data_IF_545400518584
#
_entry.id   IF_545400518584
#
_cell.length_a   1.000
_cell.length_b   1.000
_cell.length_c   1.000
_cell.angle_alpha   90.00
_cell.angle_beta   90.00
_cell.angle_gamma   90.00
#
_symmetry.space_group_name_H-M   'P 1'
#
loop_
_entity.id
_entity.type
_entity.pdbx_description
1 polymer ?
#
# COMPACT_ATOMS: atom_id res chain seq x y z
N UNK A 1 -28.12 10.99 0.18
CA UNK A 1 -26.30 11.23 0.43
C UNK A 1 -26.36 12.76 1.67
N UNK A 2 -25.61 12.42 2.66
CA UNK A 2 -25.43 13.69 3.25
C UNK A 2 -25.38 15.03 2.59
N UNK A 3 -24.46 16.50 2.70
CA UNK A 3 -24.03 17.39 2.28
C UNK A 3 -22.05 17.10 2.56
N UNK A 4 -22.11 16.61 3.49
CA UNK A 4 -20.89 15.90 4.20
C UNK A 4 -20.36 14.68 2.58
N UNK A 5 -20.88 13.94 2.53
CA UNK A 5 -20.83 12.88 1.15
C UNK A 5 -20.36 13.49 -0.10
N UNK A 6 -21.31 14.89 -0.12
CA UNK A 6 -21.43 15.18 -1.84
C UNK A 6 -19.92 16.22 -1.67
N UNK A 7 -19.68 17.13 -0.74
CA UNK A 7 -18.52 17.77 -0.48
C UNK A 7 -17.05 16.63 -0.55
N UNK A 8 -17.37 15.96 0.06
CA UNK A 8 -16.53 14.34 0.14
C UNK A 8 -16.02 13.86 -1.48
N UNK A 9 -16.60 13.69 -2.37
CA UNK A 9 -17.40 12.97 -3.39
C UNK A 9 -16.16 13.98 -4.42
N UNK A 10 -16.90 15.59 -4.42
CA UNK A 10 -16.31 16.65 -4.84
C UNK A 10 -15.13 16.97 -5.16
N UNK A 11 -14.55 16.97 -3.49
CA UNK A 11 -12.90 16.73 -3.40
C UNK A 11 -12.30 15.73 -3.69
N UNK A 12 -13.14 14.31 -3.59
CA UNK A 12 -12.21 12.78 -4.37
C UNK A 12 -12.25 13.38 -6.02
N UNK A 13 -13.04 13.90 -6.61
CA UNK A 13 -12.96 14.24 -8.25
C UNK A 13 -11.92 15.30 -8.52
N UNK A 14 -11.68 16.79 -7.58
CA UNK A 14 -10.67 17.37 -7.97
C UNK A 14 -9.14 16.97 -7.65
N UNK A 15 -9.05 15.78 -6.58
CA UNK A 15 -8.02 15.66 -6.34
C UNK A 15 -7.56 14.36 -7.20
N UNK A 16 -8.75 13.43 -7.67
CA UNK A 16 -8.26 12.67 -9.02
C UNK A 16 -8.14 13.60 -10.61
N UNK A 17 -8.31 14.73 -10.91
CA UNK A 17 -8.18 15.78 -11.73
C UNK A 17 -6.57 16.23 -11.33
N UNK A 18 -5.91 16.74 -10.28
CA UNK A 18 -5.10 17.10 -10.02
C UNK A 18 -4.17 16.15 -10.11
N UNK A 19 -4.37 14.88 -10.13
CA UNK A 19 -3.31 13.23 -10.12
C UNK A 19 -3.28 12.85 -11.75
N UNK A 20 -4.30 12.94 -12.51
CA UNK A 20 -4.47 12.80 -13.93
C UNK A 20 -3.62 14.05 -14.62
N UNK A 21 -3.81 15.34 -14.22
CA UNK A 21 -2.84 16.29 -14.15
C UNK A 21 -1.29 15.59 -14.24
N UNK A 22 -0.79 15.93 -12.58
CA UNK A 22 0.40 15.46 -12.88
C UNK A 22 0.89 14.28 -13.48
N UNK A 23 0.44 13.43 -13.53
CA UNK A 23 0.69 11.92 -14.29
C UNK A 23 1.16 12.48 -15.88
N UNK A 24 0.17 13.22 -16.35
CA UNK A 24 0.19 13.40 -17.97
C UNK A 24 1.48 14.17 -18.05
N UNK A 25 1.49 15.22 -17.39
CA UNK A 25 3.07 15.84 -16.98
C UNK A 25 4.26 14.92 -17.03
N UNK A 26 4.05 14.30 -16.29
CA UNK A 26 5.31 13.46 -15.40
C UNK A 26 5.02 11.91 -15.28
N UNK A 27 4.63 11.11 -16.02
CA UNK A 27 4.44 9.93 -15.92
C UNK A 27 4.58 8.95 -14.89
N UNK A 28 5.66 9.23 -14.54
CA UNK A 28 7.01 8.57 -13.49
C UNK A 28 6.11 9.17 -12.10
N UNK A 29 5.78 10.16 -11.91
CA UNK A 29 4.92 10.76 -10.44
C UNK A 29 3.40 9.91 -10.34
N UNK A 30 2.94 8.98 -11.53
CA UNK A 30 1.93 7.83 -11.32
C UNK A 30 2.24 6.76 -10.06
N UNK A 31 3.90 6.46 -9.95
CA UNK A 31 4.09 5.62 -8.93
C UNK A 31 3.69 6.30 -7.51
N UNK A 32 4.19 7.68 -7.13
CA UNK A 32 3.32 8.29 -5.66
C UNK A 32 2.11 8.80 -5.40
N UNK A 33 1.65 8.93 -6.56
CA UNK A 33 0.21 9.33 -6.85
C UNK A 33 -0.75 7.47 -6.25
N UNK A 34 -0.48 6.75 -7.18
CA UNK A 34 -1.01 5.54 -6.54
C UNK A 34 -0.94 4.97 -4.84
N UNK A 35 0.90 5.17 -5.13
CA UNK A 35 0.55 4.71 -3.44
C UNK A 35 0.11 5.14 -2.64
N UNK A 36 0.32 7.17 -2.58
CA UNK A 36 -0.53 7.77 -2.00
C UNK A 36 -1.80 7.35 -2.01
N UNK A 37 -2.87 6.89 -2.76
CA UNK A 37 -4.41 7.33 -3.07
C UNK A 37 -4.17 5.59 -2.41
N UNK A 38 -3.39 4.64 -2.83
CA UNK A 38 -4.25 3.29 -2.54
C UNK A 38 -3.98 3.18 -0.74
N UNK A 39 -3.36 3.93 -0.04
CA UNK A 39 -3.06 4.40 1.23
C UNK A 39 -4.37 5.01 1.91
N UNK A 40 -5.20 5.48 1.44
CA UNK A 40 -6.29 6.02 2.34
C UNK A 40 -7.41 5.51 1.26
N UNK A 41 -7.52 4.82 0.32
CA UNK A 41 -8.52 4.38 -0.41
C UNK A 41 -9.79 3.21 0.37
N UNK A 42 -9.33 2.67 0.84
CA UNK A 42 -10.36 1.65 1.74
C UNK A 42 -11.13 2.51 3.19
N UNK A 43 -10.05 3.73 3.85
CA UNK A 43 -11.00 4.30 4.31
C UNK A 43 -11.74 5.25 3.73
N UNK A 44 -11.30 5.71 2.80
CA UNK A 44 -12.17 6.81 1.83
C UNK A 44 -13.57 6.09 1.72
N UNK A 45 -13.57 5.18 1.13
CA UNK A 45 -14.55 4.06 0.96
C UNK A 45 -15.28 3.44 2.39
N UNK A 46 -15.04 3.32 2.89
CA UNK A 46 -15.62 3.04 4.53
C UNK A 46 -16.30 4.39 5.27
N UNK A 47 -15.39 5.54 4.89
CA UNK A 47 -16.37 6.54 4.76
C UNK A 47 -17.39 6.88 4.23
N UNK A 48 -17.31 6.33 3.24
CA UNK A 48 -18.59 6.93 1.88
C UNK A 48 -19.47 5.98 2.23
N UNK A 49 -19.33 4.53 2.23
CA UNK A 49 -20.55 4.09 3.21
C UNK A 49 -21.34 3.92 4.29
N UNK A 50 -20.25 4.54 5.61
CA UNK A 50 -20.43 4.93 6.65
C UNK A 50 -22.08 5.66 6.41
N UNK A 51 -21.57 6.29 5.62
CA UNK A 51 -22.36 8.11 5.43
C UNK A 51 -23.75 7.96 4.38
N UNK A 52 -23.87 6.05 4.16
CA UNK A 52 -25.21 5.53 3.41
C UNK A 52 -25.22 6.29 1.91
N UNK A 53 -23.80 6.67 1.16
CA UNK A 53 -23.46 6.71 0.27
C UNK A 53 -23.79 5.91 -1.15
N UNK A 54 -24.31 5.91 -1.98
CA UNK A 54 -25.62 5.31 -3.17
C UNK A 54 -24.65 4.58 -3.65
N UNK A 55 -24.82 3.08 -3.87
CA UNK A 55 -23.74 1.78 -4.26
C UNK A 55 -23.32 2.76 -5.76
N UNK A 56 -23.95 2.89 -6.54
CA UNK A 56 -22.96 3.32 -7.82
C UNK A 56 -21.84 4.54 -7.86
N UNK A 57 -22.03 5.82 -6.78
CA UNK A 57 -21.43 6.60 -6.74
C UNK A 57 -20.07 6.07 -6.04
N UNK A 58 -20.37 5.29 -4.83
CA UNK A 58 -19.07 4.66 -4.29
C UNK A 58 -18.02 3.61 -5.54
N UNK A 59 -18.71 3.17 -5.86
CA UNK A 59 -18.22 2.39 -7.25
C UNK A 59 -17.31 3.19 -7.84
N UNK A 60 -18.23 4.73 -8.60
CA UNK A 60 -17.12 5.66 -9.49
C UNK A 60 -16.12 5.51 -8.65
N UNK A 61 -15.98 6.40 -7.16
CA UNK A 61 -14.86 6.65 -6.66
C UNK A 61 -13.96 5.35 -6.32
N UNK A 62 -14.16 4.51 -6.28
CA UNK A 62 -13.51 3.19 -6.19
C UNK A 62 -12.91 2.78 -7.58
N UNK A 63 -13.44 2.83 -8.84
CA UNK A 63 -12.71 3.33 -9.88
C UNK A 63 -11.54 4.07 -10.25
N UNK A 64 -10.77 4.67 -9.44
CA UNK A 64 -10.22 5.90 -9.54
C UNK A 64 -8.86 5.37 -10.25
N UNK A 65 -8.15 4.03 -9.60
CA UNK A 65 -7.23 3.42 -9.90
C UNK A 65 -7.79 2.59 -10.93
N UNK A 66 -8.13 2.05 -11.56
CA UNK A 66 -8.83 1.67 -13.17
C UNK A 66 -8.87 2.52 -13.87
N UNK A 67 -8.86 3.69 -13.87
CA UNK A 67 -9.26 4.77 -14.73
C UNK A 67 -7.52 5.62 -14.68
N UNK A 68 -6.37 5.40 -13.47
CA UNK A 68 -5.20 5.53 -13.71
C UNK A 68 -4.19 5.04 -14.61
N UNK A 69 -4.51 3.71 -13.90
CA UNK A 69 -4.00 2.30 -14.73
C UNK A 69 -4.07 2.16 -16.32
N UNK A 70 -5.56 2.59 -16.61
CA UNK A 70 -6.14 3.05 -17.95
C UNK A 70 -5.29 3.92 -18.91
N UNK A 71 -4.65 5.00 -17.77
CA UNK A 71 -4.54 6.27 -18.80
C UNK A 71 -3.58 6.18 -18.64
N UNK A 72 -2.34 5.63 -17.84
CA UNK A 72 -1.03 4.76 -18.22
C UNK A 72 -0.60 4.14 -18.80
N UNK A 73 -1.59 3.00 -19.06
CA UNK A 73 -1.88 2.14 -20.10
C UNK A 73 -1.92 2.13 -21.26
N UNK A 74 -2.49 3.91 -21.76
CA UNK A 74 -2.97 4.19 -22.93
C UNK A 74 -1.62 5.27 -23.41
N UNK A 75 -0.52 5.36 -22.40
CA UNK A 75 0.36 6.72 -22.62
C UNK A 75 1.56 5.63 -22.58
N UNK A 76 1.92 4.24 -22.56
CA UNK A 76 2.71 3.07 -22.36
C UNK A 76 2.54 2.54 -24.13
N UNK A 77 1.28 2.40 -24.77
CA UNK A 77 0.93 1.71 -25.69
C UNK A 77 1.31 3.29 -26.78
N UNK A 78 0.99 4.70 -26.46
CA UNK A 78 1.55 5.33 -27.61
C UNK A 78 2.86 5.58 -27.29
N UNK A 79 3.80 5.28 -25.91
CA UNK A 79 5.46 5.69 -26.56
C UNK A 79 5.88 4.52 -27.38
N UNK A 80 5.07 2.96 -27.09
CA UNK A 80 5.40 1.84 -27.59
C UNK A 80 5.34 2.09 -29.34
N UNK A 81 4.16 2.45 -29.87
CA UNK A 81 3.90 2.58 -31.25
C UNK A 81 4.70 3.99 -31.82
N UNK A 82 5.41 4.81 -31.01
CA UNK A 82 6.01 5.84 -31.64
C UNK A 82 7.78 4.80 -31.51
N UNK A 83 7.97 4.16 -30.50
CA UNK A 83 9.34 4.01 -30.63
C UNK A 83 9.55 2.40 -31.87
N UNK A 84 8.44 2.24 -32.22
CA UNK A 84 8.24 1.00 -33.29
C UNK A 84 8.38 1.51 -34.71
N UNK A 85 7.34 2.94 -34.64
CA UNK A 85 7.88 3.46 -35.91
C UNK A 85 9.12 4.06 -36.38
N UNK A 86 9.79 4.53 -34.91
CA UNK A 86 11.13 4.85 -35.20
C UNK A 86 12.20 3.89 -35.32
N UNK A 87 11.67 2.34 -35.22
CA UNK A 87 12.70 1.36 -34.96
C UNK A 87 13.94 1.35 -34.01
N UNK A 88 13.36 1.91 -32.93
CA UNK A 88 13.95 1.85 -31.44
C UNK A 88 13.58 1.05 -30.32
N UNK A 89 13.35 0.23 -30.60
CA UNK A 89 12.57 -1.14 -29.99
C UNK A 89 13.48 -1.02 -28.81
N UNK A 90 13.07 -1.12 -27.47
CA UNK A 90 13.90 -1.73 -26.50
C UNK A 90 14.24 -2.94 -26.42
N UNK A 91 15.71 -3.55 -26.28
CA UNK A 91 15.77 -4.56 -26.31
C UNK A 91 15.35 -5.38 -24.70
N UNK A 92 14.84 -6.64 -25.50
CA UNK A 92 14.21 -7.52 -23.80
C UNK A 92 15.30 -8.14 -23.16
N UNK A 93 15.33 -7.79 -21.86
CA UNK A 93 16.17 -8.32 -20.87
C UNK A 93 15.45 -9.47 -20.20
N UNK A 94 16.34 -10.25 -19.20
CA UNK A 94 15.86 -11.56 -18.49
C UNK A 94 14.11 -11.55 -17.82
N UNK A 95 14.60 -9.62 -16.82
CA UNK A 95 13.49 -9.63 -15.95
C UNK A 95 12.20 -9.64 -16.82
N UNK A 96 12.25 -8.87 -18.11
CA UNK A 96 10.65 -8.97 -19.19
C UNK A 96 10.68 -10.26 -19.56
N UNK A 97 10.79 -11.00 -19.47
CA UNK A 97 10.94 -12.23 -19.83
C UNK A 97 10.14 -13.24 -19.21
N UNK A 98 11.07 -12.76 -17.59
CA UNK A 98 9.67 -13.83 -16.32
C UNK A 98 8.96 -12.72 -16.26
N UNK A 99 8.46 -11.38 -16.53
CA UNK A 99 7.61 -11.11 -15.79
C UNK A 99 6.79 -11.65 -17.10
N UNK A 100 6.67 -11.29 -18.47
CA UNK A 100 5.83 -12.16 -19.48
C UNK A 100 5.33 -13.27 -19.51
N UNK A 101 6.32 -14.52 -18.91
CA UNK A 101 6.15 -16.10 -18.82
C UNK A 101 4.81 -15.79 -17.28
N UNK A 102 5.23 -14.91 -16.08
CA UNK A 102 4.25 -14.87 -14.98
C UNK A 102 2.52 -14.33 -15.48
N UNK A 103 3.16 -13.18 -16.44
CA UNK A 103 1.59 -12.61 -17.33
C UNK A 103 1.02 -13.75 -17.56
N UNK A 104 1.60 -14.61 -18.58
CA UNK A 104 1.49 -15.53 -19.61
C UNK A 104 0.75 -16.96 -18.94
N UNK A 105 1.46 -17.13 -17.61
CA UNK A 105 0.87 -18.27 -16.62
C UNK A 105 -0.15 -17.88 -16.13
N UNK A 106 -0.84 -16.72 -15.75
CA UNK A 106 -1.45 -16.15 -15.32
C UNK A 106 -2.43 -16.17 -15.91
N UNK A 107 -2.32 -15.28 -17.26
CA UNK A 107 -3.44 -15.45 -18.07
C UNK A 107 -4.00 -17.08 -18.69
N UNK A 108 -3.03 -17.87 -18.68
CA UNK A 108 -3.19 -19.38 -18.74
C UNK A 108 -4.41 -20.19 -17.99
N UNK A 109 -3.72 -19.93 -16.68
CA UNK A 109 -4.64 -20.33 -15.56
C UNK A 109 -5.68 -19.98 -15.18
N UNK A 110 -6.18 -18.78 -15.79
CA UNK A 110 -7.65 -18.30 -16.44
C UNK A 110 -8.45 -18.37 -16.89
N UNK A 111 -7.79 -18.64 -18.33
CA UNK A 111 -8.86 -19.58 -19.40
C UNK A 111 -9.09 -20.59 -18.89
N UNK A 112 -8.26 -21.33 -18.67
CA UNK A 112 -8.04 -23.27 -18.52
C UNK A 112 -9.25 -23.65 -18.04
N UNK A 113 -10.07 -24.77 -18.32
CA UNK A 113 -11.25 -25.31 -17.76
C UNK A 113 -11.11 -25.80 -16.40
N UNK A 114 -12.19 -25.18 -15.57
CA UNK A 114 -12.06 -25.82 -14.11
C UNK A 114 -12.07 -26.92 -13.82
N UNK A 115 -12.61 -28.04 -14.82
CA UNK A 115 -12.22 -29.61 -14.50
C UNK A 115 -10.77 -30.56 -14.95
N UNK A 116 -10.19 -29.12 -15.33
CA UNK A 116 -8.18 -29.89 -15.66
C UNK A 116 -7.91 -29.38 -14.54
N UNK A 117 -8.64 -28.12 -13.35
CA UNK A 117 -7.48 -27.69 -12.11
C UNK A 117 -8.34 -28.29 -10.99
N UNK A 118 -9.07 -29.19 -11.02
CA UNK A 118 -10.26 -29.34 -10.13
C UNK A 118 -11.03 -28.39 -9.15
N UNK A 119 -11.33 -27.04 -9.46
CA UNK A 119 -11.62 -25.77 -9.25
C UNK A 119 -13.36 -25.91 -8.90
N UNK A 120 -13.26 -25.18 -7.85
CA UNK A 120 -14.85 -24.58 -7.27
C UNK A 120 -15.15 -23.11 -7.90
N UNK A 121 -13.89 -22.66 -8.74
CA UNK A 121 -13.81 -20.73 -8.60
C UNK A 121 -14.54 -20.77 -9.95
N UNK A 122 -15.60 -19.83 -9.93
CA UNK A 122 -16.17 -19.92 -11.09
C UNK A 122 -15.36 -18.62 -11.77
N UNK A 123 -15.68 -18.33 -13.18
CA UNK A 123 -14.94 -17.51 -14.26
C UNK A 123 -14.80 -15.67 -13.58
N UNK A 124 -15.97 -15.25 -13.26
CA UNK A 124 -16.18 -13.96 -12.09
C UNK A 124 -14.69 -13.74 -11.46
N UNK A 125 -15.02 -14.93 -10.83
CA UNK A 125 -14.03 -14.89 -9.24
C UNK A 125 -12.33 -15.14 -9.80
N UNK A 126 -12.10 -15.53 -10.82
CA UNK A 126 -10.86 -16.19 -11.67
C UNK A 126 -10.36 -15.07 -12.58
N UNK A 127 -11.32 -13.97 -13.31
CA UNK A 127 -11.32 -12.93 -13.78
C UNK A 127 -10.51 -11.54 -12.67
N UNK A 128 -11.10 -11.75 -11.83
CA UNK A 128 -10.90 -11.09 -10.45
C UNK A 128 -9.53 -11.22 -9.49
N UNK A 129 -9.23 -12.57 -9.50
CA UNK A 129 -7.96 -13.16 -9.27
C UNK A 129 -7.08 -12.91 -10.57
N UNK A 130 -7.37 -13.01 -11.59
CA UNK A 130 -6.08 -12.15 -12.40
C UNK A 130 -6.04 -10.65 -12.92
N UNK A 131 -6.76 -10.34 -12.40
CA UNK A 131 -6.88 -8.89 -12.37
C UNK A 131 -5.50 -8.28 -11.08
N UNK A 132 -5.96 -9.10 -10.35
CA UNK A 132 -4.81 -9.02 -9.15
C UNK A 132 -3.25 -9.50 -9.51
N UNK A 133 -3.51 -10.62 -10.05
CA UNK A 133 -1.58 -10.95 -10.23
C UNK A 133 -1.44 -10.51 -11.51
N UNK A 134 -2.24 -9.33 -12.74
CA UNK A 134 -1.66 -8.68 -13.88
C UNK A 134 -0.82 -7.60 -12.86
N UNK A 135 -1.84 -6.89 -11.98
CA UNK A 135 -1.01 -5.55 -11.22
C UNK A 135 0.55 -5.31 -11.55
N UNK A 136 0.63 -6.43 -10.70
CA UNK A 136 2.64 -7.06 -10.91
C UNK A 136 3.66 -6.46 -12.21
N UNK A 137 2.65 -7.56 -13.45
CA UNK A 137 3.54 -7.21 -14.96
C UNK A 137 2.93 -5.71 -15.10
N UNK A 138 2.00 -5.06 -15.06
CA UNK A 138 1.63 -3.57 -15.38
C UNK A 138 2.22 -2.94 -14.67
N UNK A 139 2.62 -3.15 -13.38
CA UNK A 139 3.60 -1.65 -13.10
C UNK A 139 4.95 -1.96 -12.98
N UNK A 140 5.37 -3.11 -13.32
CA UNK A 140 6.67 -3.35 -13.81
C UNK A 140 6.96 -2.54 -15.29
N UNK A 141 5.79 -3.10 -16.13
CA UNK A 141 6.35 -2.29 -17.62
C UNK A 141 5.93 -1.07 -17.37
N UNK A 142 4.54 -0.45 -16.82
CA UNK A 142 4.72 0.88 -16.64
C UNK A 142 6.40 1.78 -15.98
N UNK A 143 7.02 0.64 -14.85
CA UNK A 143 8.22 1.50 -14.42
C UNK A 143 9.55 1.39 -15.56
N UNK A 144 9.42 0.39 -16.45
CA UNK A 144 9.84 0.62 -17.95
C UNK A 144 9.91 1.48 -18.52
N UNK A 145 8.88 1.65 -19.11
CA UNK A 145 8.32 2.52 -19.77
C UNK A 145 8.64 4.16 -19.30
N UNK A 146 8.33 4.20 -17.86
CA UNK A 146 7.85 5.65 -17.48
C UNK A 146 9.40 5.88 -17.23
N UNK A 147 10.13 6.23 -17.49
CA UNK A 147 11.71 6.70 -16.64
C UNK A 147 11.42 7.80 -15.93
N UNK A 148 12.27 8.07 -14.57
CA UNK A 148 12.25 9.37 -14.12
C UNK A 148 12.64 10.71 -15.00
N UNK A 149 12.38 11.77 -15.39
CA UNK A 149 13.10 12.91 -16.26
C UNK A 149 14.01 13.49 -15.62
N UNK A 150 13.94 13.85 -14.26
CA UNK A 150 14.51 14.14 -13.34
C UNK A 150 14.95 14.01 -11.60
N UNK A 151 15.77 14.58 -11.08
CA UNK A 151 16.23 13.68 -9.42
C UNK A 151 15.35 14.80 -8.99
N UNK A 152 14.62 15.23 -9.38
CA UNK A 152 13.46 15.89 -8.50
C UNK A 152 12.63 15.04 -8.50
N UNK A 153 11.85 14.42 -9.66
CA UNK A 153 10.54 13.25 -9.94
C UNK A 153 10.87 11.97 -8.86
N UNK A 154 12.18 11.93 -8.63
CA UNK A 154 12.69 10.09 -7.98
C UNK A 154 12.25 11.07 -6.55
N UNK A 155 12.65 12.23 -6.08
CA UNK A 155 12.58 12.63 -4.57
C UNK A 155 11.20 13.38 -4.34
N UNK A 156 10.51 13.43 -4.95
CA UNK A 156 8.54 13.64 -5.59
C UNK A 156 8.10 12.24 -4.85
N UNK A 157 8.54 11.20 -5.79
CA UNK A 157 7.89 10.25 -5.64
C UNK A 157 8.20 9.55 -4.02
N UNK A 158 9.82 9.84 -4.10
CA UNK A 158 10.25 9.45 -2.69
C UNK A 158 9.21 10.19 -1.79
N UNK A 159 8.97 10.92 -1.53
CA UNK A 159 8.34 11.76 -0.24
C UNK A 159 6.92 11.30 -0.48
N UNK A 160 6.36 11.33 -1.49
CA UNK A 160 5.00 11.10 -1.58
C UNK A 160 4.83 9.40 -1.26
N UNK A 161 5.99 8.82 -1.11
CA UNK A 161 5.35 7.64 -0.55
C UNK A 161 5.39 7.71 0.56
N UNK A 162 7.11 7.84 1.16
CA UNK A 162 7.20 8.26 2.73
C UNK A 162 6.20 8.87 3.73
N UNK A 163 6.29 10.06 3.09
CA UNK A 163 4.81 10.74 3.02
C UNK A 163 3.38 10.07 3.64
N UNK A 164 3.24 9.43 2.69
CA UNK A 164 2.29 8.40 2.66
C UNK A 164 1.59 7.09 3.72
N UNK A 165 2.70 6.80 3.75
CA UNK A 165 3.04 5.58 4.88
C UNK A 165 3.27 6.18 6.20
N UNK A 166 4.32 7.44 6.50
CA UNK A 166 3.99 8.04 7.87
C UNK A 166 2.58 8.26 8.13
N UNK A 167 2.02 9.25 7.35
CA UNK A 167 0.72 9.25 7.58
C UNK A 167 -0.33 8.13 8.25
N UNK A 168 -0.29 7.08 7.53
CA UNK A 168 -0.76 5.76 7.98
C UNK A 168 -0.36 5.44 9.37
N UNK A 169 1.10 5.83 9.50
CA UNK A 169 1.63 5.55 10.98
C UNK A 169 1.06 6.17 11.77
N UNK A 170 0.45 7.37 11.19
CA UNK A 170 0.46 8.48 12.52
C UNK A 170 -1.28 8.21 12.72
N UNK A 171 -1.81 8.23 11.72
CA UNK A 171 -3.11 7.91 11.66
C UNK A 171 -3.67 6.70 12.59
N UNK A 172 -2.86 5.42 12.30
CA UNK A 172 -3.20 4.45 13.21
C UNK A 172 -2.65 4.33 14.49
N UNK A 173 -1.56 5.01 14.67
CA UNK A 173 -0.79 5.76 16.52
C UNK A 173 -2.30 6.06 16.80
N UNK A 174 -2.94 7.51 16.34
CA UNK A 174 -4.06 8.01 16.76
C UNK A 174 -5.53 6.92 17.06
N UNK A 175 -5.47 6.42 16.24
CA UNK A 175 -6.49 5.34 16.28
C UNK A 175 -6.64 4.50 17.46
N UNK A 176 -5.51 3.75 17.45
CA UNK A 176 -5.07 3.19 17.86
C UNK A 176 -5.16 3.45 20.19
N UNK A 177 -4.48 4.71 20.12
CA UNK A 177 -4.36 5.08 21.30
C UNK A 177 -5.02 5.90 21.82
N UNK A 178 -5.73 6.70 20.95
CA UNK A 178 -7.30 7.73 21.36
C UNK A 178 -8.51 7.17 21.08
N UNK A 179 -8.87 6.35 20.25
CA UNK A 179 -10.26 6.42 19.71
C UNK A 179 -10.56 4.83 20.33
N UNK A 180 -11.83 5.14 21.18
CA UNK A 180 -12.32 3.75 22.22
C UNK A 180 -12.40 2.73 21.36
N UNK A 181 -12.52 1.18 21.39
CA UNK A 181 -12.78 0.22 20.64
C UNK A 181 -14.37 0.36 20.21
N UNK A 182 -15.11 0.59 21.18
CA UNK A 182 -16.74 0.30 20.66
C UNK A 182 -16.82 1.53 19.51
N UNK A 183 -16.08 2.82 19.80
CA UNK A 183 -16.17 3.68 19.07
C UNK A 183 -15.92 3.24 17.57
N UNK A 184 -14.66 2.90 17.33
CA UNK A 184 -14.29 2.05 16.14
C UNK A 184 -14.80 1.31 15.63
N UNK A 185 -15.75 0.66 16.05
CA UNK A 185 -17.00 -0.67 15.29
C UNK A 185 -17.88 0.26 14.54
N UNK A 186 -18.02 1.26 15.24
CA UNK A 186 -19.29 2.49 14.57
C UNK A 186 -18.90 3.24 13.29
N UNK A 187 -17.74 3.01 13.12
CA UNK A 187 -16.82 3.75 11.59
C UNK A 187 -17.17 3.22 10.43
N UNK A 188 -18.02 1.94 10.53
CA UNK A 188 -18.29 1.34 9.30
C UNK A 188 -17.33 0.21 8.28
N UNK A 189 -16.47 0.00 9.57
CA UNK A 189 -15.34 -1.39 9.52
C UNK A 189 -15.99 -2.29 9.11
N UNK A 190 -17.58 -2.88 9.42
CA UNK A 190 -18.27 -3.87 8.81
C UNK A 190 -18.69 -3.48 8.02
N UNK A 191 -19.30 -2.33 7.26
CA UNK A 191 -19.66 -2.10 6.06
C UNK A 191 -19.18 -2.18 4.96
N UNK A 192 -17.57 -1.87 5.05
CA UNK A 192 -16.55 -2.08 3.90
C UNK A 192 -15.97 -3.79 4.13
N UNK A 193 -16.23 -4.03 5.07
CA UNK A 193 -15.86 -5.91 4.83
C UNK A 193 -17.33 -6.30 4.28
N UNK A 194 -18.24 -6.38 4.48
CA UNK A 194 -19.46 -6.66 4.18
C UNK A 194 -19.91 -6.04 2.28
N UNK A 195 -19.23 -4.94 2.05
CA UNK A 195 -18.86 -4.61 0.67
C UNK A 195 -18.25 -5.33 0.14
N UNK A 196 -16.94 -5.52 0.04
CA UNK A 196 -15.62 -6.41 -0.48
C UNK A 196 -16.59 -7.68 -0.47
N UNK A 197 -17.33 -8.25 0.39
CA UNK A 197 -17.95 -9.76 0.08
C UNK A 197 -17.58 -10.64 0.95
N UNK A 198 -16.80 -9.98 2.04
CA UNK A 198 -15.75 -10.94 2.91
C UNK A 198 -17.09 -11.33 4.10
N UNK A 199 -16.77 -12.49 4.57
CA UNK A 199 -18.00 -12.85 6.15
C UNK A 199 -16.88 -12.97 7.08
N UNK A 200 -16.60 -12.96 8.22
CA UNK A 200 -15.46 -13.49 8.96
C UNK A 200 -16.26 -13.06 10.69
N UNK A 201 -15.33 -14.07 11.47
CA UNK A 201 -15.74 -15.19 12.13
C UNK A 201 -15.41 -14.55 13.65
N UNK A 202 -14.23 -13.49 13.45
CA UNK A 202 -13.74 -12.54 14.89
C UNK A 202 -14.79 -11.88 15.77
N UNK A 203 -14.27 -11.12 16.87
CA UNK A 203 -15.17 -10.36 17.59
C UNK A 203 -15.87 -9.20 16.68
N UNK A 204 -17.20 -9.23 17.27
CA UNK A 204 -17.92 -8.23 16.20
C UNK A 204 -18.08 -8.16 14.46
N UNK A 205 -17.67 -9.89 13.88
CA UNK A 205 -18.03 -10.14 12.69
C UNK A 205 -16.88 -9.29 12.36
N UNK A 206 -15.95 -9.11 12.74
CA UNK A 206 -14.38 -8.83 11.83
C UNK A 206 -13.12 -9.61 11.58
N UNK A 207 -12.11 -9.62 10.94
CA UNK A 207 -11.17 -10.37 11.19
C UNK A 207 -10.31 -10.49 12.45
N UNK A 208 -10.40 -11.91 12.30
CA UNK A 208 -9.94 -12.53 13.76
C UNK A 208 -8.44 -11.72 14.18
N UNK A 209 -7.30 -11.72 13.27
CA UNK A 209 -6.47 -11.23 12.95
C UNK A 209 -6.22 -9.87 13.25
N UNK A 210 -7.30 -8.81 13.23
CA UNK A 210 -7.38 -7.29 13.63
C UNK A 210 -7.03 -7.49 15.40
N UNK A 211 -7.40 -8.55 16.02
CA UNK A 211 -6.78 -8.63 17.75
C UNK A 211 -5.88 -9.62 18.02
N UNK A 212 -5.19 -9.90 19.05
CA UNK A 212 -4.37 -10.50 19.42
C UNK A 212 -5.01 -11.27 20.88
N UNK A 213 -4.60 -11.94 21.17
CA UNK A 213 -4.80 -13.04 22.38
C UNK A 213 -3.85 -12.32 23.40
N UNK A 214 -3.68 -12.22 24.50
CA UNK A 214 -3.05 -11.94 25.44
C UNK A 214 -2.75 -12.97 26.27
N UNK A 215 -1.86 -13.15 26.96
CA UNK A 215 -1.35 -14.06 28.12
C UNK A 215 -3.20 -14.42 28.90
N UNK A 216 -3.79 -13.41 29.51
CA UNK A 216 -4.73 -13.31 30.10
C UNK A 216 -5.72 -13.50 29.38
N UNK A 217 -6.06 -13.94 28.01
CA UNK A 217 -7.23 -14.31 27.54
C UNK A 217 -7.63 -12.55 26.75
N UNK A 218 -6.87 -11.88 26.85
CA UNK A 218 -7.83 -10.42 26.52
C UNK A 218 -7.52 -10.08 25.17
N UNK A 219 -8.40 -9.79 24.78
CA UNK A 219 -8.25 -9.05 23.13
C UNK A 219 -7.58 -8.13 23.33
N UNK A 220 -6.44 -7.69 22.58
CA UNK A 220 -5.59 -6.67 22.81
C UNK A 220 -6.13 -5.99 20.76
N UNK A 221 -6.85 -4.82 20.91
CA UNK A 221 -6.40 -4.56 19.22
C UNK A 221 -4.87 -4.43 19.00
N UNK A 222 -5.12 -4.52 17.36
CA UNK A 222 -3.86 -4.51 16.87
C UNK A 222 -4.18 -3.50 15.85
N UNK A 223 -3.27 -2.58 15.37
CA UNK A 223 -3.24 -1.05 14.32
C UNK A 223 -4.14 -1.80 13.01
N UNK A 224 -5.02 -1.22 12.65
CA UNK A 224 -5.49 -1.59 11.34
C UNK A 224 -5.24 -0.49 10.26
N UNK A 225 -5.01 1.17 10.94
CA UNK A 225 -5.21 2.34 10.35
C UNK A 225 -5.92 2.62 9.02
N UNK A 226 -6.22 3.37 8.34
CA UNK A 226 -6.39 3.68 6.67
C UNK A 226 -6.62 2.65 5.96
N UNK A 227 -5.71 1.46 6.04
CA UNK A 227 -5.86 0.41 4.97
C UNK A 227 -6.66 -0.56 5.65
N UNK A 228 -6.96 0.00 7.41
CA UNK A 228 -8.00 -1.61 7.68
C UNK A 228 -7.92 -2.72 7.50
N UNK A 229 -6.51 -3.23 7.85
CA UNK A 229 -5.70 -4.26 7.87
C UNK A 229 -4.38 -3.72 8.66
N UNK A 230 -3.94 -4.85 9.56
CA UNK A 230 -2.50 -4.77 10.04
C UNK A 230 -1.67 -5.37 9.23
N UNK A 231 -2.33 -6.01 8.41
CA UNK A 231 -0.97 -6.48 7.11
C UNK A 231 -1.07 -5.45 5.90
N UNK A 232 -1.69 -4.73 5.66
CA UNK A 232 -2.02 -3.45 5.05
C UNK A 232 -0.88 -3.00 5.60
N UNK A 233 -0.48 -2.13 6.88
CA UNK A 233 -0.04 -1.15 7.29
C UNK A 233 1.48 -2.26 7.28
N UNK A 234 1.42 -3.12 7.96
CA UNK A 234 2.98 -3.95 8.44
C UNK A 234 3.89 -3.99 6.53
N UNK A 235 3.18 -4.61 5.61
CA UNK A 235 3.94 -4.93 4.30
C UNK A 235 4.01 -3.20 3.61
N UNK A 236 3.37 -2.77 3.69
CA UNK A 236 3.41 -1.06 2.69
C UNK A 236 4.66 -0.65 3.59
N UNK A 237 4.82 -0.27 4.87
CA UNK A 237 5.74 0.20 5.78
C UNK A 237 6.85 -0.43 5.15
N UNK A 238 7.36 -1.57 5.33
CA UNK A 238 8.26 -2.71 5.39
C UNK A 238 9.28 -2.05 3.85
N UNK A 239 8.27 -2.18 2.96
CA UNK A 239 8.62 -2.02 1.61
C UNK A 239 9.26 -0.28 1.67
N UNK A 240 8.57 0.29 2.42
CA UNK A 240 9.28 1.70 2.33
C UNK A 240 10.67 1.96 2.99
N UNK A 241 10.63 1.46 4.38
CA UNK A 241 11.84 1.49 4.96
C UNK A 241 13.15 1.87 4.21
N UNK A 242 13.71 1.08 3.30
CA UNK A 242 15.23 1.34 2.41
C UNK A 242 14.91 2.47 1.83
N UNK A 243 13.41 2.80 0.84
CA UNK A 243 13.49 4.69 0.44
C UNK A 243 14.11 5.14 1.56
N UNK A 244 13.18 5.59 2.11
CA UNK A 244 13.37 6.50 3.47
C UNK A 244 14.96 6.78 4.18
N UNK A 245 15.04 5.28 4.10
CA UNK A 245 17.13 5.33 4.57
C UNK A 245 17.76 6.00 3.15
N UNK A 246 17.63 5.67 1.77
CA UNK A 246 18.02 5.95 1.09
C UNK A 246 17.89 7.67 0.61
N UNK A 247 16.63 7.95 1.10
CA UNK A 247 16.41 9.46 0.86
C UNK A 247 16.94 10.45 2.29
N UNK A 248 16.96 9.98 3.34
CA UNK A 248 17.98 10.41 4.25
C UNK A 248 19.29 10.59 3.89
N UNK A 249 19.78 9.87 3.50
CA UNK A 249 21.30 9.69 3.14
C UNK A 249 21.68 10.70 2.03
N UNK A 250 20.60 10.45 1.13
CA UNK A 250 20.68 11.56 -0.55
C UNK A 250 20.58 13.03 0.10
N UNK A 251 19.75 13.40 0.88
CA UNK A 251 19.46 14.58 1.67
C UNK A 251 20.48 15.70 2.30
N UNK A 252 20.92 16.90 1.56
CA UNK A 252 22.00 17.85 2.26
C UNK A 252 21.20 18.80 3.38
N UNK A 253 20.83 18.95 2.82
CA UNK A 253 19.88 19.99 3.65
C UNK A 253 19.05 19.72 5.48
N UNK A 254 19.48 19.77 6.07
CA UNK A 254 19.68 18.89 8.17
C UNK A 254 17.80 19.17 8.13
N UNK A 255 17.34 20.04 7.55
CA UNK A 255 15.67 19.93 8.15
C UNK A 255 15.25 19.02 7.32
N UNK A 256 15.53 18.80 6.37
CA UNK A 256 14.85 18.03 5.10
C UNK A 256 14.97 16.48 5.61
N UNK A 257 16.34 16.10 6.40
CA UNK A 257 17.13 15.07 6.77
C UNK A 257 16.45 14.54 8.21
N UNK A 258 16.08 15.40 9.25
CA UNK A 258 14.91 15.93 10.28
C UNK A 258 13.97 15.10 9.81
N UNK A 259 13.10 15.56 8.85
CA UNK A 259 11.79 15.80 8.57
C UNK A 259 11.91 14.24 7.82
N UNK A 260 12.27 13.80 7.10
CA UNK A 260 12.58 12.19 6.38
C UNK A 260 12.55 11.05 7.80
N UNK A 261 13.61 11.66 8.65
CA UNK A 261 13.62 10.38 9.71
C UNK A 261 12.55 10.51 10.50
N UNK A 262 11.59 12.03 10.92
CA UNK A 262 10.75 11.89 11.79
C UNK A 262 9.22 10.88 11.14
N UNK A 263 9.27 11.14 9.86
CA UNK A 263 8.47 10.14 9.11
C UNK A 263 8.71 8.82 8.78
N UNK A 264 10.14 8.26 8.78
CA UNK A 264 10.47 7.18 9.27
C UNK A 264 10.36 6.70 10.48
N UNK A 265 10.57 7.16 11.79
CA UNK A 265 10.16 7.15 13.21
C UNK A 265 8.57 6.27 12.99
N UNK A 266 7.65 7.27 12.18
CA UNK A 266 6.26 7.08 12.34
C UNK A 266 6.07 5.67 11.36
N UNK A 267 6.43 5.87 10.07
CA UNK A 267 6.31 4.26 9.41
C UNK A 267 6.63 3.23 10.23
N UNK A 268 7.74 2.99 11.17
CA UNK A 268 8.33 2.36 12.14
C UNK A 268 7.59 1.91 13.31
N UNK A 269 7.08 2.67 13.91
CA UNK A 269 5.92 2.84 15.08
C UNK A 269 4.40 1.86 14.51
N UNK A 270 4.46 2.70 12.90
CA UNK A 270 3.62 1.69 12.40
C UNK A 270 3.70 0.23 12.08
N UNK A 271 4.83 -0.22 11.54
CA UNK A 271 5.13 -1.69 11.52
C UNK A 271 4.87 -2.27 12.65
N UNK A 272 5.48 -1.88 13.99
CA UNK A 272 5.68 -2.20 15.26
C UNK A 272 4.52 -2.28 16.13
N UNK A 273 3.21 -1.61 15.74
CA UNK A 273 1.78 -1.52 16.27
C UNK A 273 0.79 -2.55 15.40
N UNK A 274 1.67 -2.81 14.54
CA UNK A 274 0.80 -4.02 13.67
C UNK A 274 1.12 -5.59 14.05
N UNK A 275 1.85 -5.44 15.27
CA UNK A 275 2.40 -6.61 15.56
C UNK A 275 2.26 -8.20 15.01
N UNK A 276 2.48 -7.61 13.64
CA UNK A 276 2.73 -8.65 12.63
C UNK A 276 4.49 -9.47 12.87
N UNK A 277 4.56 -10.48 13.47
CA UNK A 277 5.48 -11.62 13.35
C UNK A 277 6.62 -11.45 12.52
N UNK A 278 6.19 -11.57 11.14
CA UNK A 278 6.77 -11.77 9.78
C UNK A 278 7.68 -10.55 9.67
N UNK A 279 6.57 -9.38 9.12
CA UNK A 279 7.47 -8.01 9.48
C UNK A 279 8.23 -7.57 10.33
N UNK A 280 8.28 -7.80 11.57
CA UNK A 280 8.99 -7.53 12.94
C UNK A 280 10.06 -7.99 12.25
N UNK A 281 10.36 -9.38 12.16
CA UNK A 281 11.47 -9.72 11.76
C UNK A 281 12.35 -9.64 10.52
N UNK A 282 11.41 -9.41 9.12
CA UNK A 282 12.32 -8.81 8.22
C UNK A 282 12.34 -7.40 8.76
N UNK A 283 11.71 -6.19 9.18
CA UNK A 283 12.16 -5.19 9.65
C UNK A 283 13.62 -5.16 9.94
N UNK A 284 13.83 -5.56 11.18
CA UNK A 284 15.17 -5.99 11.26
C UNK A 284 15.98 -6.50 10.67
N UNK A 285 15.96 -7.48 9.66
CA UNK A 285 16.44 -7.66 8.26
C UNK A 285 17.05 -6.76 7.82
N UNK A 286 16.09 -6.03 7.52
CA UNK A 286 16.01 -4.69 6.49
C UNK A 286 17.21 -4.06 6.79
N UNK A 287 16.86 -3.74 8.47
CA UNK A 287 18.08 -3.05 8.79
C UNK A 287 19.47 -3.65 9.07
N UNK A 288 19.53 -4.41 8.99
CA UNK A 288 20.58 -5.38 8.92
C UNK A 288 21.34 -5.22 7.50
N UNK A 289 20.39 -5.64 6.27
CA UNK A 289 21.30 -5.47 5.18
C UNK A 289 21.35 -4.21 4.95
N UNK A 290 20.38 -2.57 5.46
CA UNK A 290 21.13 -1.53 5.09
C UNK A 290 22.11 -1.15 5.61
N UNK A 291 22.27 -1.75 7.08
CA UNK A 291 23.25 -1.47 7.46
C UNK A 291 24.92 -1.78 6.89
N UNK A 292 24.68 -3.40 6.71
CA UNK A 292 26.23 -3.99 5.54
C UNK A 292 26.15 -3.31 4.28
N UNK A 293 25.19 -2.88 3.54
CA UNK A 293 25.06 -1.87 2.58
C UNK A 293 25.78 -0.78 2.68
N UNK A 294 25.56 0.01 3.44
CA UNK A 294 25.54 1.79 3.45
C UNK A 294 26.77 2.06 4.51
N UNK A 295 26.86 1.03 5.33
CA UNK A 295 27.89 0.84 6.27
C UNK A 295 28.01 2.10 7.17
N UNK A 296 26.78 3.13 7.41
CA UNK A 296 26.78 3.90 8.11
C UNK A 296 26.88 3.89 9.91
N UNK A 297 27.28 4.39 10.22
CA UNK A 297 27.22 4.54 11.56
C UNK A 297 25.77 4.36 12.39
N UNK A 298 25.07 5.54 12.00
CA UNK A 298 23.63 5.24 12.65
C UNK A 298 22.53 4.30 12.26
N UNK A 299 22.64 3.61 11.41
CA UNK A 299 22.02 2.35 10.55
C UNK A 299 22.90 1.53 11.85
N UNK A 300 23.95 1.08 11.46
CA UNK A 300 24.51 0.24 12.96
C UNK A 300 23.61 0.42 14.03
N UNK A 301 23.89 1.50 14.72
CA UNK A 301 23.66 1.60 16.05
C UNK A 301 21.87 1.25 15.82
N UNK A 302 20.82 1.81 14.98
CA UNK A 302 19.52 1.67 14.73
C UNK A 302 19.08 0.47 14.89
N UNK A 303 20.11 -0.89 13.91
CA UNK A 303 19.63 -2.14 13.94
C UNK A 303 19.38 -2.54 14.91
N UNK A 304 20.54 -2.92 16.46
CA UNK A 304 20.17 -3.33 17.61
C UNK A 304 18.82 -3.03 18.14
N UNK A 305 18.60 -1.57 17.95
CA UNK A 305 17.35 -0.98 18.78
C UNK A 305 15.97 -1.54 18.00
N UNK A 306 16.36 -1.26 16.38
CA UNK A 306 14.92 -1.73 16.10
C UNK A 306 14.89 -3.74 16.23
N UNK A 307 15.92 -4.32 16.52
CA UNK A 307 15.97 -5.65 16.77
C UNK A 307 14.82 -6.40 18.38
N UNK A 308 15.97 -5.09 19.40
CA UNK A 308 15.34 -4.68 20.84
C UNK A 308 13.59 -4.74 20.87
N UNK A 309 13.61 -3.64 19.89
CA UNK A 309 12.27 -3.08 19.44
C UNK A 309 11.00 -3.83 18.95
N UNK A 310 11.42 -5.02 18.35
CA UNK A 310 10.73 -5.93 17.77
C UNK A 310 10.58 -7.22 18.69
N UNK A 311 11.57 -7.42 19.66
CA UNK A 311 12.20 -8.88 20.16
C UNK A 311 10.67 -8.35 21.46
N UNK A 312 10.59 -7.11 21.98
CA UNK A 312 9.45 -6.58 22.75
C UNK A 312 8.19 -6.80 22.13
N UNK A 313 7.56 -6.14 21.13
CA UNK A 313 6.63 -6.39 20.62
C UNK A 313 6.10 -8.14 20.19
N UNK A 314 7.12 -8.57 20.32
CA UNK A 314 6.78 -10.49 20.20
C UNK A 314 6.84 -11.06 21.26
N UNK A 315 7.99 -10.54 22.45
CA UNK A 315 7.32 -11.19 23.54
C UNK A 315 6.99 -10.78 24.53
N UNK A 316 7.03 -9.50 24.43
CA UNK A 316 6.82 -8.67 26.21
C UNK A 316 5.28 -8.48 25.85
N UNK A 317 4.74 -7.50 24.71
CA UNK A 317 3.72 -6.50 24.75
C UNK A 317 2.40 -7.28 24.67
N UNK A 318 2.47 -8.58 24.45
CA UNK A 318 1.63 -9.70 25.11
C UNK A 318 0.96 -9.56 26.28
N UNK A 319 1.87 -9.73 27.72
CA UNK A 319 2.02 -9.67 29.00
C UNK A 319 2.00 -8.26 29.33
N UNK A 320 1.79 -7.24 28.93
CA UNK A 320 1.93 -5.84 28.76
C UNK A 320 0.50 -5.48 29.36
N UNK A 321 -0.75 -5.50 30.70
CA UNK A 321 -1.60 -5.36 30.66
C UNK A 321 -1.66 -4.00 31.18
#
# INVERSE_FOLDING_TARGET
>A
MTVAAVLLVLLLVAIYALAVWQIWRSPFRALGVLVAGMAFHNFLIMVLLAQRTPAPVVRIVQSWKEGLLLLLSLMAAAAFIRAWRAGHLPRPNLFDLLVAVFAGVAVIYTVLPPSLLHGSANLQQRVIGLRVLLLLPLLYLFGRVFQPRSRADLRWVAWAILGSAAAVGLFGLWELWLVPTPDWFGWGVNQLSAWLGFVYNGPKGLPANFFQTTADGLLLRRMVSTYVSPLGIAYAGLVVVPLAVALILALKQARKRWLAAALLILLLAGILFSLTRLALLMTVAEFLMLAVLTRRRWVLYATPVVAGLSMFMIFQYVYVT
#
